data_IF_789736915240
#
_entry.id   IF_789736915240
#
_cell.length_a   1.000
_cell.length_b   1.000
_cell.length_c   1.000
_cell.angle_alpha   90.00
_cell.angle_beta   90.00
_cell.angle_gamma   90.00
#
_symmetry.space_group_name_H-M   'P 1'
#
loop_
_entity.id
_entity.type
_entity.pdbx_description
1 polymer ?
#
# COMPACT_ATOMS: atom_id res chain seq x y z
N UNK A 1 -14.46 39.23 3.98
CA UNK A 1 -13.36 38.09 3.49
C UNK A 1 -14.21 36.86 3.86
N UNK A 2 -14.70 36.07 2.87
CA UNK A 2 -15.24 34.37 2.77
C UNK A 2 -13.78 34.07 2.87
N UNK A 3 -13.38 32.93 3.99
CA UNK A 3 -12.37 31.65 3.74
C UNK A 3 -13.00 31.48 2.49
N UNK A 4 -11.67 30.94 1.36
CA UNK A 4 -11.69 30.26 0.21
C UNK A 4 -10.80 29.55 0.40
N UNK A 5 -11.33 27.93 0.19
CA UNK A 5 -10.38 26.75 -0.30
C UNK A 5 -9.79 25.72 1.10
N UNK A 6 -10.38 25.59 1.83
CA UNK A 6 -9.55 23.60 2.30
C UNK A 6 -10.27 22.74 1.74
N UNK A 7 -11.26 22.95 1.06
CA UNK A 7 -11.79 21.50 0.05
C UNK A 7 -10.64 20.84 -0.82
N UNK A 8 -9.38 21.55 -1.59
CA UNK A 8 -8.41 20.65 -2.32
C UNK A 8 -7.67 19.99 -1.62
N UNK A 9 -7.29 20.11 -0.28
CA UNK A 9 -6.22 19.32 0.59
C UNK A 9 -7.22 18.34 1.61
N UNK A 10 -9.21 18.26 1.79
CA UNK A 10 -9.33 17.08 1.93
C UNK A 10 -9.73 16.41 0.87
N UNK A 11 -9.95 16.61 -0.22
CA UNK A 11 -10.21 15.52 -1.06
C UNK A 11 -9.18 14.78 -1.63
N UNK A 12 -8.04 15.50 -2.05
CA UNK A 12 -6.65 14.93 -1.84
C UNK A 12 -6.03 13.85 -0.77
N UNK A 13 -6.76 13.97 0.29
CA UNK A 13 -6.31 13.24 1.23
C UNK A 13 -7.48 11.63 1.61
N UNK A 14 -8.96 11.92 1.30
CA UNK A 14 -9.84 11.30 0.70
C UNK A 14 -9.83 9.92 -0.44
N UNK A 15 -8.80 10.85 -1.23
CA UNK A 15 -8.63 10.00 -2.48
C UNK A 15 -7.22 9.13 -1.94
N UNK A 16 -6.40 9.20 -1.19
CA UNK A 16 -4.97 9.17 -0.82
C UNK A 16 -5.01 8.05 -0.19
N UNK A 17 -6.22 8.06 0.83
CA UNK A 17 -6.92 6.82 2.10
C UNK A 17 -7.23 5.82 1.24
N UNK A 18 -8.12 6.59 0.31
CA UNK A 18 -9.37 5.33 -0.65
C UNK A 18 -7.90 4.12 -1.68
N UNK A 19 -7.08 4.90 -2.25
CA UNK A 19 -5.90 4.05 -3.17
C UNK A 19 -5.22 3.53 -2.55
N UNK A 20 -4.52 4.01 -0.98
CA UNK A 20 -4.30 3.23 -0.21
C UNK A 20 -4.64 1.78 0.34
N UNK A 21 -5.86 2.10 0.77
CA UNK A 21 -6.95 0.99 1.36
C UNK A 21 -7.06 -0.39 -0.17
N UNK A 22 -7.30 0.16 -1.30
CA UNK A 22 -7.93 -0.51 -2.39
C UNK A 22 -6.23 -1.18 -2.69
N UNK A 23 -5.35 -0.02 -2.75
CA UNK A 23 -4.37 -1.61 -2.30
C UNK A 23 -3.72 -2.58 -2.06
N UNK A 24 -4.13 -2.00 -0.90
CA UNK A 24 -4.26 -3.53 0.18
C UNK A 24 -4.87 -4.65 0.52
N UNK A 25 -6.32 -4.12 0.23
CA UNK A 25 -6.76 -4.59 -0.45
C UNK A 25 -7.12 -5.84 -1.45
N UNK A 26 -6.83 -5.15 -2.60
CA UNK A 26 -5.89 -6.38 -3.37
C UNK A 26 -4.76 -7.00 -3.31
N UNK A 27 -4.04 -6.77 -2.17
CA UNK A 27 -3.21 -7.68 -1.74
C UNK A 27 -3.55 -9.06 -1.07
N UNK A 28 -4.54 -8.69 0.13
CA UNK A 28 -5.07 -9.80 0.67
C UNK A 28 -6.02 -10.27 0.10
N UNK A 29 -6.69 -10.15 -0.92
CA UNK A 29 -7.67 -10.82 -1.97
C UNK A 29 -6.93 -11.83 -2.97
N UNK A 30 -6.09 -11.21 -3.33
CA UNK A 30 -4.83 -12.08 -4.33
C UNK A 30 -4.22 -12.65 -3.79
N UNK A 31 -3.43 -12.34 -2.68
CA UNK A 31 -2.63 -13.03 -1.73
C UNK A 31 -2.88 -14.17 -0.90
N UNK A 32 -3.61 -13.69 0.09
CA UNK A 32 -4.07 -14.51 0.37
C UNK A 32 -4.75 -15.75 0.66
N UNK A 33 -5.46 -16.14 -0.62
CA UNK A 33 -5.95 -17.57 -1.27
C UNK A 33 -4.72 -18.49 -1.33
N UNK A 34 -3.29 -17.84 -1.57
CA UNK A 34 -2.11 -18.82 -1.99
C UNK A 34 -1.30 -19.17 -0.50
N UNK A 35 -1.38 -17.80 0.53
CA UNK A 35 -0.42 -17.97 1.53
C UNK A 35 -0.88 -18.34 3.07
N UNK A 36 -2.47 -17.89 3.07
CA UNK A 36 -3.00 -17.44 4.04
C UNK A 36 -2.49 -16.19 4.36
N UNK A 37 -3.85 -15.98 5.26
CA UNK A 37 -4.03 -13.97 6.06
C UNK A 37 -2.74 -13.72 7.01
N UNK A 38 -2.04 -14.93 7.77
CA UNK A 38 -1.26 -14.70 8.55
C UNK A 38 0.20 -14.56 7.77
N UNK A 39 0.17 -15.36 6.83
CA UNK A 39 1.78 -15.10 6.00
C UNK A 39 2.03 -13.84 4.92
N UNK A 40 0.50 -13.58 5.10
CA UNK A 40 0.30 -12.19 3.83
C UNK A 40 0.90 -10.94 4.99
N UNK A 41 0.28 -10.96 6.05
CA UNK A 41 0.75 -9.84 6.91
C UNK A 41 2.26 -9.91 7.46
N UNK A 42 3.01 -11.37 7.26
CA UNK A 42 4.17 -10.93 7.54
C UNK A 42 5.09 -10.30 6.34
N UNK A 43 4.58 -10.72 5.40
CA UNK A 43 4.79 -10.46 3.57
C UNK A 43 5.14 -9.06 3.46
N UNK A 44 4.01 -8.29 3.82
CA UNK A 44 3.51 -7.01 3.97
C UNK A 44 4.39 -6.30 5.11
N UNK A 45 4.49 -6.84 6.04
CA UNK A 45 5.80 -6.31 7.27
C UNK A 45 6.92 -6.16 6.74
N UNK A 46 7.60 -7.24 6.45
CA UNK A 46 8.62 -7.54 5.98
C UNK A 46 8.74 -6.68 4.47
N UNK A 47 8.36 -6.55 3.52
CA UNK A 47 8.50 -5.56 2.84
C UNK A 47 8.47 -4.23 3.07
N UNK A 48 7.50 -3.27 3.82
CA UNK A 48 7.14 -2.49 4.38
C UNK A 48 8.89 -2.03 5.23
N UNK A 49 9.30 -3.23 5.82
CA UNK A 49 10.65 -2.89 6.72
C UNK A 49 12.12 -3.02 5.81
N UNK A 50 11.54 -3.52 4.09
CA UNK A 50 13.26 -3.28 3.34
C UNK A 50 13.51 -1.51 2.74
N UNK A 51 11.09 -0.73 2.67
CA UNK A 51 11.56 0.04 1.96
C UNK A 51 11.49 1.60 2.54
N UNK A 52 11.82 0.98 4.27
CA UNK A 52 11.17 2.03 4.88
C UNK A 52 12.14 3.72 5.16
N UNK A 53 13.34 3.08 4.41
CA UNK A 53 14.19 4.19 4.04
C UNK A 53 13.97 5.17 3.23
N UNK A 54 13.90 4.70 2.29
CA UNK A 54 13.06 5.65 0.73
C UNK A 54 11.60 6.01 1.03
N UNK A 55 10.38 5.74 1.57
CA UNK A 55 9.02 5.81 2.04
C UNK A 55 8.58 5.75 3.67
N UNK A 56 9.29 6.53 4.21
CA UNK A 56 8.96 7.11 5.73
C UNK A 56 7.95 6.59 6.39
N UNK A 57 7.05 7.05 5.34
CA UNK A 57 5.37 7.21 5.65
C UNK A 57 5.01 5.71 6.03
N UNK A 58 5.07 4.49 5.84
CA UNK A 58 5.10 3.48 4.55
C UNK A 58 5.17 2.90 6.20
N UNK A 59 6.22 3.19 6.82
CA UNK A 59 6.43 2.50 8.72
C UNK A 59 5.89 2.11 9.71
N UNK A 60 4.42 2.59 9.13
CA UNK A 60 3.04 2.07 9.91
C UNK A 60 3.02 0.82 9.96
N UNK A 61 3.09 -0.01 8.77
CA UNK A 61 2.71 -1.10 8.27
C UNK A 61 4.04 -1.93 9.19
N UNK A 62 5.34 -1.85 9.52
CA UNK A 62 5.95 -2.86 10.31
C UNK A 62 5.66 -3.22 11.74
N UNK A 63 4.68 -1.60 11.84
CA UNK A 63 4.40 -1.88 13.68
C UNK A 63 2.59 -2.82 13.48
N UNK A 64 2.31 -2.61 12.98
CA UNK A 64 0.68 -3.09 12.62
C UNK A 64 0.46 -3.53 11.55
N UNK A 65 -0.19 -4.48 11.75
CA UNK A 65 -1.10 -5.12 10.46
C UNK A 65 -1.58 -4.32 9.70
N UNK A 66 -1.41 -4.50 7.99
CA UNK A 66 -2.43 -3.44 7.47
C UNK A 66 -4.11 -3.68 7.61
N UNK A 67 -4.43 -4.84 7.79
CA UNK A 67 -5.82 -5.48 8.09
C UNK A 67 -6.50 -4.64 9.49
N UNK A 68 -5.48 -3.70 9.91
CA UNK A 68 -5.58 -2.84 11.62
C UNK A 68 -5.67 -1.33 11.39
N UNK A 69 -4.80 -1.45 9.68
CA UNK A 69 -4.64 0.38 9.49
C UNK A 69 -6.10 0.96 9.23
N UNK A 70 -6.36 1.58 9.71
CA UNK A 70 -7.78 2.72 9.75
C UNK A 70 -7.65 3.81 9.16
N UNK A 71 -8.09 4.71 8.17
CA UNK A 71 -8.24 5.74 7.19
C UNK A 71 -7.29 6.47 8.28
N UNK A 72 -8.21 7.02 9.93
CA UNK A 72 -6.83 8.01 10.66
C UNK A 72 -5.73 7.81 10.83
N UNK A 73 -5.37 6.40 11.03
CA UNK A 73 -3.76 6.17 10.98
C UNK A 73 -2.89 6.85 9.82
N UNK A 74 -3.68 6.31 8.72
CA UNK A 74 -2.88 7.06 7.43
C UNK A 74 -3.09 8.48 7.43
N UNK A 75 -3.86 8.89 7.78
CA UNK A 75 -4.44 10.37 7.71
C UNK A 75 -2.97 11.25 8.63
N UNK A 76 -2.61 10.61 9.49
CA UNK A 76 -1.21 10.88 10.40
C UNK A 76 0.05 10.51 10.02
N UNK A 77 -0.15 9.31 9.10
CA UNK A 77 1.40 9.15 8.38
C UNK A 77 1.47 9.39 7.06
N UNK A 78 0.40 10.20 6.47
CA UNK A 78 0.83 10.71 4.75
C UNK A 78 0.34 12.04 4.78
N UNK A 79 0.50 12.82 6.38
CA UNK A 79 0.79 14.26 6.36
C UNK A 79 1.38 14.89 5.49
N UNK A 80 1.44 15.94 4.02
CA UNK A 80 2.08 16.30 3.58
C UNK A 80 2.57 15.72 2.23
N UNK A 81 2.23 14.31 2.32
CA UNK A 81 2.56 13.16 1.33
C UNK A 81 1.86 13.95 -0.59
N UNK A 82 2.46 13.56 -1.01
CA UNK A 82 1.64 14.35 -2.72
C UNK A 82 1.48 12.74 -2.80
N UNK A 83 0.24 12.42 -3.48
CA UNK A 83 -0.53 11.61 -4.18
C UNK A 83 0.57 10.33 -5.10
N UNK A 84 1.36 11.11 -5.82
CA UNK A 84 2.42 10.99 -6.52
C UNK A 84 3.57 10.42 -5.83
N UNK A 85 3.61 10.45 -4.79
CA UNK A 85 4.53 10.02 -3.71
C UNK A 85 4.06 8.73 -3.16
N UNK A 86 2.65 9.11 -2.67
CA UNK A 86 2.37 7.66 -2.52
C UNK A 86 2.24 6.48 -3.29
N UNK A 87 1.77 6.84 -4.22
CA UNK A 87 1.72 5.84 -5.49
C UNK A 87 2.91 5.23 -5.72
N UNK A 88 3.91 5.85 -6.02
CA UNK A 88 5.68 5.63 -5.59
C UNK A 88 5.81 4.69 -4.57
N UNK A 89 5.42 5.01 -3.76
CA UNK A 89 5.31 4.28 -2.53
C UNK A 89 4.65 2.74 -2.30
N UNK A 90 3.64 3.11 -2.39
CA UNK A 90 2.59 1.89 -2.84
C UNK A 90 2.83 0.61 -4.05
N UNK A 91 3.56 1.31 -5.08
CA UNK A 91 4.21 0.15 -6.26
C UNK A 91 5.31 -0.44 -5.13
N UNK A 92 6.00 0.50 -5.02
CA UNK A 92 7.62 -0.01 -4.24
C UNK A 92 7.17 -1.06 -2.93
N UNK A 93 6.33 -0.97 -2.07
CA UNK A 93 5.47 -1.82 -1.31
C UNK A 93 5.42 -3.02 -1.92
N UNK A 94 4.16 -3.35 -3.02
CA UNK A 94 3.47 -3.97 -4.05
C UNK A 94 5.13 -4.98 -4.64
N UNK A 95 6.17 -4.80 -5.14
CA UNK A 95 6.97 -4.74 -6.09
C UNK A 95 8.23 -5.75 -4.88
N UNK A 96 8.33 -5.28 -3.47
CA UNK A 96 8.91 -5.97 -2.42
C UNK A 96 8.12 -7.16 -1.90
N UNK A 97 6.41 -7.13 -1.97
CA UNK A 97 5.89 -8.35 -1.14
C UNK A 97 5.97 -9.34 -2.55
N UNK A 98 5.80 -8.77 -3.80
CA UNK A 98 5.94 -10.00 -4.71
C UNK A 98 7.43 -10.38 -5.14
N UNK A 99 8.70 -9.37 -4.68
CA UNK A 99 9.98 -10.68 -4.28
C UNK A 99 9.69 -11.24 -3.05
N UNK A 100 9.30 -10.91 -1.99
CA UNK A 100 9.52 -12.17 -0.97
C UNK A 100 8.56 -12.94 -0.88
N UNK A 101 7.44 -12.69 -1.99
CA UNK A 101 6.46 -13.91 -2.65
C UNK A 101 7.19 -14.70 -3.29
N UNK A 102 7.79 -14.44 -4.05
CA UNK A 102 8.73 -15.17 -5.30
C UNK A 102 10.25 -16.18 -3.98
N UNK A 103 10.39 -15.41 -3.62
CA UNK A 103 11.43 -15.87 -2.99
C UNK A 103 10.79 -16.96 -1.74
N UNK A 104 9.77 -16.97 -1.27
CA UNK A 104 8.97 -18.11 -0.45
C UNK A 104 8.40 -19.02 -1.45
N UNK A 105 7.77 -19.06 -2.39
CA UNK A 105 7.31 -19.99 -3.10
C UNK A 105 7.82 -20.17 -4.77
N UNK A 106 8.70 -20.08 -4.91
CA UNK A 106 9.20 -19.81 -6.30
C UNK A 106 8.75 -19.19 -7.44
N UNK A 107 8.60 -19.57 -8.68
CA UNK A 107 7.86 -19.05 -9.99
C UNK A 107 6.33 -19.41 -9.97
N UNK A 108 5.84 -20.08 -8.65
CA UNK A 108 4.59 -20.31 -8.05
C UNK A 108 3.57 -19.09 -8.16
N UNK A 109 4.07 -17.90 -7.93
CA UNK A 109 3.36 -16.96 -7.96
C UNK A 109 3.68 -16.21 -9.58
N UNK A 110 2.55 -16.12 -10.22
CA UNK A 110 2.60 -15.95 -11.74
C UNK A 110 2.85 -14.31 -12.36
N UNK A 111 3.16 -13.90 -12.85
CA UNK A 111 3.43 -12.87 -13.19
C UNK A 111 2.73 -11.76 -13.66
N UNK A 112 1.33 -12.10 -13.81
CA UNK A 112 0.11 -11.69 -13.79
C UNK A 112 -0.40 -10.89 -13.05
N UNK A 113 -0.43 -11.44 -11.52
CA UNK A 113 -0.34 -10.80 -10.70
C UNK A 113 -0.22 -9.71 -10.14
N UNK A 114 1.28 -9.60 -10.52
CA UNK A 114 1.99 -8.32 -10.30
C UNK A 114 1.19 -7.15 -11.36
N UNK A 115 1.09 -7.67 -12.30
CA UNK A 115 0.98 -6.67 -13.36
C UNK A 115 -0.36 -6.22 -13.27
N UNK A 116 -1.57 -6.74 -12.87
CA UNK A 116 -2.57 -7.10 -12.41
C UNK A 116 -3.14 -5.58 -11.74
N UNK A 117 -2.29 -6.06 -10.29
CA UNK A 117 -2.15 -5.17 -9.08
C UNK A 117 -1.62 -3.32 -9.36
N UNK A 118 -0.45 -3.79 -10.18
CA UNK A 118 0.25 -2.94 -10.92
C UNK A 118 -0.78 -2.01 -11.70
N UNK A 119 -1.55 -2.25 -12.25
CA UNK A 119 -2.07 -1.97 -13.61
C UNK A 119 -3.31 -1.21 -12.81
N UNK A 120 -4.17 -1.71 -11.78
CA UNK A 120 -4.96 -1.00 -10.74
C UNK A 120 -4.42 -0.43 -9.65
N UNK A 121 -3.32 -0.03 -9.29
CA UNK A 121 -2.91 0.94 -8.82
C UNK A 121 -2.27 1.77 -9.41
N UNK A 122 -2.58 1.49 -10.87
CA UNK A 122 -1.99 3.15 -12.06
C UNK A 122 -3.35 3.38 -11.98
N UNK A 123 -4.44 2.88 -12.19
CA UNK A 123 -5.79 3.78 -12.86
C UNK A 123 -6.56 4.33 -11.52
N UNK A 124 -5.72 4.06 -10.06
CA UNK A 124 -6.24 4.95 -9.34
C UNK A 124 -5.49 6.78 -9.07
N UNK A 125 -4.81 6.59 -9.75
CA UNK A 125 -3.96 7.85 -10.16
C UNK A 125 -4.62 9.29 -11.24
#
# INVERSE_FOLDING_TARGET
MLPIHDNSSSVSREQVTEAYLKAIGLIDERVAPYLGKATTRVVVQGAAKRIKDAYPFLSCLINRPYTDVIPSIIHEHLSGITTHELSKGLNALLDECFAGLRELTGDLIVPPLHEEVAQQLQQLQ
#
